data_IF_142364993331
#
_entry.id   IF_142364993331
#
_cell.length_a   1.000
_cell.length_b   1.000
_cell.length_c   1.000
_cell.angle_alpha   90.00
_cell.angle_beta   90.00
_cell.angle_gamma   90.00
#
_symmetry.space_group_name_H-M   'P 1'
#
loop_
_entity.id
_entity.type
_entity.pdbx_description
1 polymer ?
#
# COMPACT_ATOMS: atom_id res chain seq x y z
N UNK A 1 22.89 -5.52 -25.14
CA UNK A 1 22.25 -5.40 -23.92
C UNK A 1 20.81 -4.91 -24.15
N UNK A 2 19.57 -5.75 -23.90
CA UNK A 2 18.58 -4.98 -23.46
C UNK A 2 18.41 -3.67 -22.68
N UNK A 3 17.85 -2.49 -22.56
CA UNK A 3 18.06 -1.54 -21.56
C UNK A 3 17.29 -2.13 -20.13
N UNK A 4 17.76 -2.19 -19.11
CA UNK A 4 17.43 -3.14 -18.21
C UNK A 4 16.20 -2.21 -17.40
N UNK A 5 15.87 -1.31 -17.84
CA UNK A 5 14.71 -0.08 -17.64
C UNK A 5 14.14 0.50 -18.58
N UNK A 6 13.14 0.01 -19.43
CA UNK A 6 12.46 0.64 -20.12
C UNK A 6 11.49 1.60 -20.03
N UNK A 7 11.28 2.37 -20.75
CA UNK A 7 10.32 3.65 -20.55
C UNK A 7 8.91 2.88 -19.95
N UNK A 8 8.27 2.19 -20.67
CA UNK A 8 6.65 1.91 -19.71
C UNK A 8 7.05 1.30 -18.33
N UNK A 9 8.28 0.85 -18.08
CA UNK A 9 8.87 0.76 -15.93
C UNK A 9 8.98 1.34 -15.77
N UNK A 10 9.55 2.21 -16.15
CA UNK A 10 9.88 3.74 -15.49
C UNK A 10 9.15 5.18 -15.35
N UNK A 11 8.01 4.67 -16.42
CA UNK A 11 6.65 5.70 -16.12
C UNK A 11 6.01 4.87 -15.05
N UNK A 12 5.86 3.80 -15.10
CA UNK A 12 4.75 3.36 -14.05
C UNK A 12 5.34 3.05 -12.59
N UNK A 13 6.69 2.72 -12.30
CA UNK A 13 6.92 2.78 -11.24
C UNK A 13 7.86 4.04 -11.06
N UNK A 14 8.19 4.94 -11.72
CA UNK A 14 8.75 5.91 -11.11
C UNK A 14 7.83 7.67 -10.93
N UNK A 15 6.71 7.48 -11.60
CA UNK A 15 5.26 8.04 -11.88
C UNK A 15 4.17 8.06 -11.58
N UNK A 16 3.74 6.88 -11.85
CA UNK A 16 2.28 6.10 -11.52
C UNK A 16 2.00 5.81 -10.04
N UNK A 17 3.09 4.92 -9.76
CA UNK A 17 2.98 4.71 -8.51
C UNK A 17 3.22 5.68 -7.72
N UNK A 18 4.29 6.69 -7.24
CA UNK A 18 4.23 7.55 -6.11
C UNK A 18 3.11 8.28 -6.44
N UNK A 19 2.48 8.77 -7.45
CA UNK A 19 1.23 9.34 -7.43
C UNK A 19 -0.07 8.66 -6.86
N UNK A 20 0.34 7.70 -7.23
CA UNK A 20 -0.73 6.68 -6.29
C UNK A 20 -0.45 6.68 -5.12
N UNK A 21 0.86 6.29 -4.47
CA UNK A 21 1.08 6.64 -2.59
C UNK A 21 1.04 7.73 -2.50
N UNK A 22 1.08 9.42 -3.15
CA UNK A 22 1.14 10.32 -2.38
C UNK A 22 -0.45 10.39 -2.45
N UNK A 23 -1.69 10.16 -3.03
CA UNK A 23 -2.92 9.76 -2.85
C UNK A 23 -3.48 9.24 -1.77
N UNK A 24 -2.86 8.22 -1.31
CA UNK A 24 -2.61 7.24 -0.18
C UNK A 24 -2.23 8.15 1.25
N UNK A 25 -1.30 9.02 0.92
CA UNK A 25 -0.23 9.82 1.91
C UNK A 25 -0.95 10.75 2.58
N UNK A 26 -1.77 11.61 1.43
CA UNK A 26 -2.70 12.88 1.66
C UNK A 26 -4.08 11.93 2.08
N UNK A 27 -4.42 11.33 2.06
CA UNK A 27 -5.80 10.96 2.34
C UNK A 27 -5.24 9.87 4.63
N UNK A 28 -4.44 9.85 4.48
CA UNK A 28 -3.74 9.60 5.99
C UNK A 28 -3.16 10.99 6.59
N UNK A 29 -3.10 11.83 5.97
CA UNK A 29 -2.71 12.99 6.88
C UNK A 29 -4.05 13.98 6.75
N UNK A 30 -4.79 14.26 5.53
CA UNK A 30 -5.27 15.26 5.48
C UNK A 30 -6.68 14.74 5.96
N UNK A 31 -6.67 13.67 5.88
CA UNK A 31 -8.18 12.97 6.31
C UNK A 31 -8.31 12.26 6.84
N UNK A 32 -7.24 12.31 7.88
CA UNK A 32 -7.43 11.14 8.78
C UNK A 32 -8.40 10.69 9.76
N UNK A 33 -9.22 11.14 10.37
CA UNK A 33 -10.82 11.00 10.75
C UNK A 33 -11.41 9.90 9.91
N UNK A 34 -11.64 9.80 8.26
CA UNK A 34 -12.34 9.59 7.58
C UNK A 34 -11.21 7.39 6.97
N UNK A 35 -10.10 8.62 6.99
CA UNK A 35 -9.09 7.01 7.33
C UNK A 35 -9.27 6.12 8.19
N UNK A 36 -8.94 6.58 9.50
CA UNK A 36 -9.47 5.66 10.55
C UNK A 36 -10.36 5.28 10.86
N UNK A 37 -11.87 5.14 10.36
CA UNK A 37 -12.80 4.77 10.33
C UNK A 37 -12.95 3.81 8.82
N UNK A 38 -12.65 4.48 8.16
CA UNK A 38 -12.05 3.22 6.78
C UNK A 38 -11.30 2.11 6.60
N UNK A 39 -10.60 2.02 7.79
CA UNK A 39 -9.13 0.80 7.97
C UNK A 39 -10.08 -0.55 8.43
N UNK A 40 -10.94 -0.02 8.72
CA UNK A 40 -12.27 -1.48 8.95
C UNK A 40 -13.15 -1.35 8.29
N UNK A 41 -13.85 -2.14 7.70
CA UNK A 41 -14.51 -2.04 6.95
C UNK A 41 -15.27 -2.82 7.97
N UNK A 42 -16.76 -2.22 7.52
CA UNK A 42 -18.29 -2.51 8.51
C UNK A 42 -18.26 -4.35 8.58
N UNK A 43 -18.25 -4.40 7.51
CA UNK A 43 -18.23 -6.21 7.39
C UNK A 43 -17.35 -6.70 8.35
N UNK A 44 -17.00 -6.28 9.37
CA UNK A 44 -15.52 -6.75 10.14
C UNK A 44 -16.01 -6.42 11.09
N UNK A 45 -16.47 -5.07 11.66
CA UNK A 45 -17.08 -4.48 12.84
C UNK A 45 -18.29 -5.43 13.93
N UNK A 46 -18.21 -6.38 14.52
CA UNK A 46 -19.21 -6.50 15.50
C UNK A 46 -19.58 -4.84 15.93
N UNK A 47 -20.93 -4.81 15.76
CA UNK A 47 -21.79 -3.68 16.51
C UNK A 47 -21.88 -3.73 17.95
N UNK A 48 -21.42 -2.70 18.18
CA UNK A 48 -21.62 -2.43 19.93
C UNK A 48 -23.17 -2.10 19.81
N UNK A 49 -24.36 -3.03 20.39
CA UNK A 49 -25.55 -2.23 20.43
C UNK A 49 -26.33 -1.16 20.81
N UNK A 50 -25.33 -0.88 22.01
CA UNK A 50 -25.97 0.04 23.30
C UNK A 50 -25.68 1.38 22.72
N UNK A 51 -25.13 1.96 22.25
CA UNK A 51 -24.56 3.49 21.67
C UNK A 51 -24.82 4.28 20.23
N UNK A 52 -24.94 3.03 19.41
CA UNK A 52 -25.42 3.72 18.16
C UNK A 52 -26.88 4.16 17.89
N UNK A 53 -27.88 3.73 18.51
CA UNK A 53 -29.13 3.87 18.78
C UNK A 53 -30.07 5.04 19.33
N UNK A 54 -29.23 6.10 20.05
CA UNK A 54 -29.41 7.07 20.79
C UNK A 54 -28.88 8.26 20.16
N UNK A 55 -27.80 8.27 19.33
CA UNK A 55 -27.21 9.60 18.65
C UNK A 55 -27.16 9.68 17.23
N UNK A 56 -27.99 8.62 16.67
CA UNK A 56 -28.55 8.28 15.09
C UNK A 56 -29.98 9.19 15.31
N UNK A 57 -30.59 9.50 16.19
CA UNK A 57 -31.60 10.53 16.30
C UNK A 57 -31.18 12.18 16.24
N UNK A 58 -30.23 12.55 16.49
CA UNK A 58 -30.08 13.52 17.14
C UNK A 58 -28.84 14.62 15.97
N UNK A 59 -28.25 14.10 15.23
CA UNK A 59 -27.44 14.97 13.93
C UNK A 59 -28.02 14.82 12.85
N UNK A 60 -27.75 16.14 11.81
CA UNK A 60 -27.83 16.18 10.36
C UNK A 60 -26.99 15.73 9.37
N UNK A 61 -25.98 15.14 9.39
CA UNK A 61 -24.78 14.87 8.71
C UNK A 61 -24.12 13.89 9.66
N UNK A 62 -23.47 13.19 8.84
CA UNK A 62 -22.63 11.70 9.27
C UNK A 62 -21.24 12.14 9.81
N UNK A 63 -20.75 13.01 8.88
CA UNK A 63 -19.67 13.36 9.36
C UNK A 63 -19.63 14.64 10.84
N UNK A 64 -20.41 14.72 11.03
CA UNK A 64 -20.44 15.81 12.37
C UNK A 64 -21.05 14.59 13.43
N UNK A 65 -21.11 13.17 13.29
CA UNK A 65 -21.33 12.18 14.68
C UNK A 65 -20.12 11.57 14.24
N UNK A 66 -18.84 11.67 13.89
CA UNK A 66 -17.20 10.83 13.99
C UNK A 66 -17.04 11.42 15.51
N UNK A 67 -16.70 10.61 16.14
CA UNK A 67 -16.02 11.08 17.30
C UNK A 67 -14.89 11.90 17.11
N UNK A 68 -13.95 12.53 17.33
CA UNK A 68 -12.56 13.23 17.84
C UNK A 68 -11.41 11.88 17.82
N UNK A 69 -10.61 12.00 16.93
CA UNK A 69 -9.09 10.79 17.60
C UNK A 69 -8.79 11.17 18.74
N UNK A 70 -8.24 10.24 19.40
CA UNK A 70 -7.74 10.79 20.13
C UNK A 70 -6.28 10.76 20.29
N UNK A 71 -5.53 11.33 20.76
CA UNK A 71 -4.36 11.73 20.51
C UNK A 71 -3.22 10.77 19.76
N UNK A 72 -2.91 9.93 20.78
CA UNK A 72 -1.89 8.37 20.05
C UNK A 72 -2.48 8.03 18.44
N UNK A 73 -3.84 8.12 18.41
CA UNK A 73 -4.01 7.24 17.15
C UNK A 73 -3.90 8.55 16.07
N UNK A 74 -4.23 9.51 16.30
CA UNK A 74 -3.80 10.96 15.41
C UNK A 74 -2.67 11.01 15.10
N UNK A 75 -1.77 10.68 16.05
CA UNK A 75 0.05 10.96 15.83
C UNK A 75 0.73 9.12 15.44
N UNK A 76 -0.10 8.63 15.27
CA UNK A 76 -0.29 6.95 14.69
C UNK A 76 -0.36 6.90 13.47
N UNK A 77 -1.34 8.29 12.93
CA UNK A 77 -1.60 8.23 11.35
C UNK A 77 -0.94 9.45 10.74
N UNK A 78 -0.12 10.48 11.45
CA UNK A 78 0.66 10.81 10.31
C UNK A 78 1.96 10.41 10.42
N UNK A 79 2.28 9.31 11.35
CA UNK A 79 3.52 8.35 11.10
C UNK A 79 3.43 7.47 9.63
N UNK A 80 2.24 7.11 9.83
CA UNK A 80 1.67 6.35 8.76
C UNK A 80 1.90 7.22 7.45
N UNK A 81 1.34 8.39 7.36
CA UNK A 81 1.37 9.43 6.46
C UNK A 81 2.80 9.68 5.72
N UNK A 82 3.92 9.67 6.64
CA UNK A 82 5.32 9.87 6.97
C UNK A 82 5.47 8.63 5.83
N UNK A 83 5.26 7.58 5.99
CA UNK A 83 6.07 6.28 5.63
C UNK A 83 5.57 6.70 4.24
N UNK A 84 4.09 6.88 4.09
CA UNK A 84 3.86 6.80 2.52
C UNK A 84 4.42 7.82 1.71
N UNK A 85 4.95 9.05 2.27
CA UNK A 85 5.82 9.95 1.76
C UNK A 85 7.02 9.46 1.17
N UNK A 86 7.89 8.87 1.94
CA UNK A 86 9.22 8.24 1.75
C UNK A 86 9.07 6.99 1.02
N UNK A 87 8.15 6.50 0.97
CA UNK A 87 7.56 5.11 -0.43
C UNK A 87 7.82 5.73 -1.21
N UNK A 88 6.87 7.00 -1.72
CA UNK A 88 6.57 7.83 -2.47
C UNK A 88 7.95 8.58 -3.32
N UNK A 89 8.73 9.22 -2.18
CA UNK A 89 10.16 9.44 -2.80
C UNK A 89 11.34 8.92 -3.16
N UNK A 90 10.76 7.49 -2.58
CA UNK A 90 11.83 6.42 -3.14
C UNK A 90 11.70 6.01 -4.30
N UNK A 91 10.12 5.48 -4.85
CA UNK A 91 10.11 5.26 -6.14
C UNK A 91 10.32 6.50 -7.20
N UNK A 92 9.80 7.41 -6.88
CA UNK A 92 9.92 9.02 -7.75
C UNK A 92 11.43 9.57 -7.99
N UNK A 93 12.04 9.33 -6.40
CA UNK A 93 13.59 9.89 -6.71
C UNK A 93 14.23 8.98 -6.71
N UNK A 94 14.57 7.99 -6.40
CA UNK A 94 15.68 7.01 -6.19
C UNK A 94 15.73 5.99 -7.83
N UNK A 95 14.29 6.16 -8.17
CA UNK A 95 14.16 5.19 -9.49
C UNK A 95 14.42 5.93 -10.67
N UNK A 96 14.50 7.59 -10.73
CA UNK A 96 14.94 8.57 -11.46
C UNK A 96 16.65 8.87 -11.25
N UNK A 97 17.36 9.08 -10.17
CA UNK A 97 18.32 8.91 -9.77
C UNK A 97 19.43 7.35 -10.42
N UNK A 98 18.68 6.34 -10.13
CA UNK A 98 19.44 5.24 -11.20
C UNK A 98 19.16 5.36 -12.44
N UNK A 99 18.17 5.78 -13.01
CA UNK A 99 18.35 5.61 -14.61
C UNK A 99 18.98 6.97 -15.05
N UNK A 100 19.33 8.09 -14.07
CA UNK A 100 20.19 8.99 -14.70
C UNK A 100 21.66 8.98 -14.53
N UNK A 101 21.87 8.21 -13.55
CA UNK A 101 23.09 8.16 -12.69
C UNK A 101 24.67 6.85 -12.99
N UNK A 102 23.65 6.07 -13.36
CA UNK A 102 23.79 4.81 -13.52
C UNK A 102 24.20 4.37 -14.80
N UNK A 103 25.12 4.50 -15.20
CA UNK A 103 25.23 4.36 -16.63
C UNK A 103 25.25 2.71 -17.47
N UNK A 104 26.25 1.83 -16.00
CA UNK A 104 26.24 1.03 -16.52
C UNK A 104 25.38 -0.10 -16.27
N UNK A 105 24.90 -1.00 -17.37
CA UNK A 105 23.39 -1.34 -17.45
C UNK A 105 23.44 -3.05 -16.78
N UNK A 106 25.00 -3.54 -16.49
CA UNK A 106 24.65 -4.54 -15.34
C UNK A 106 24.71 -3.73 -13.69
N UNK A 107 25.18 -2.85 -13.69
CA UNK A 107 25.19 -2.22 -11.95
C UNK A 107 23.70 -2.39 -12.03
N UNK A 108 23.03 -1.03 -13.12
CA UNK A 108 21.21 -0.39 -13.01
C UNK A 108 20.75 -2.07 -12.84
N UNK A 109 21.05 -3.08 -13.64
CA UNK A 109 20.07 -3.77 -13.07
C UNK A 109 19.88 -4.72 -11.83
N UNK A 110 21.52 -4.53 -11.06
CA UNK A 110 21.04 -5.34 -10.11
C UNK A 110 20.88 -4.34 -8.96
N UNK A 111 21.09 -3.29 -8.82
CA UNK A 111 20.59 -2.03 -7.98
C UNK A 111 18.87 -2.22 -8.31
N UNK A 112 18.45 -2.22 -9.50
CA UNK A 112 16.86 -2.79 -9.59
C UNK A 112 16.49 -3.38 -9.14
N UNK A 113 17.05 -4.96 -9.47
CA UNK A 113 16.69 -6.24 -8.83
C UNK A 113 16.59 -6.34 -7.30
N UNK A 114 17.44 -5.45 -6.27
CA UNK A 114 17.48 -5.78 -4.83
C UNK A 114 16.19 -4.44 -4.68
N UNK A 115 16.49 -3.61 -5.37
CA UNK A 115 15.84 -2.55 -4.77
C UNK A 115 13.94 -2.88 -4.92
N UNK A 116 13.47 -3.66 -6.26
CA UNK A 116 12.12 -4.34 -6.49
C UNK A 116 11.85 -5.67 -5.45
N UNK A 117 12.68 -6.12 -5.06
CA UNK A 117 12.89 -7.00 -4.00
C UNK A 117 12.52 -6.55 -2.73
N UNK A 118 13.31 -5.45 -2.35
CA UNK A 118 13.15 -4.62 -0.46
C UNK A 118 11.20 -4.44 -0.96
N UNK A 119 10.95 -3.34 -2.00
CA UNK A 119 9.34 -3.07 -1.94
C UNK A 119 8.68 -4.37 -2.12
N UNK A 120 8.94 -5.75 -3.07
CA UNK A 120 8.20 -6.81 -2.86
C UNK A 120 7.64 -7.22 -1.52
N UNK A 121 8.93 -7.12 -0.53
CA UNK A 121 8.86 -7.73 0.96
C UNK A 121 8.07 -6.83 1.42
N UNK A 122 7.94 -5.54 1.36
CA UNK A 122 7.41 -4.39 2.01
C UNK A 122 5.81 -4.57 1.27
N UNK A 123 5.58 -5.39 0.06
CA UNK A 123 4.05 -5.35 -0.52
C UNK A 123 3.68 -6.92 0.64
N UNK A 124 4.64 -7.76 0.81
CA UNK A 124 3.46 -9.15 1.17
C UNK A 124 3.55 -8.85 2.56
N UNK A 125 4.62 -7.98 3.69
CA UNK A 125 4.16 -7.47 4.71
C UNK A 125 3.42 -6.66 5.26
N UNK A 126 2.97 -5.90 4.02
CA UNK A 126 1.90 -4.81 4.35
C UNK A 126 0.69 -5.92 4.27
N UNK A 127 0.29 -6.54 3.12
CA UNK A 127 -0.88 -7.45 2.96
C UNK A 127 -1.29 -8.41 4.16
N UNK A 128 0.02 -9.23 4.77
CA UNK A 128 0.19 -9.96 5.82
C UNK A 128 -0.29 -9.04 7.22
N UNK A 129 0.23 -7.81 7.29
CA UNK A 129 -0.15 -7.05 8.48
C UNK A 129 -1.61 -6.61 8.54
N UNK A 130 -1.82 -6.38 7.02
CA UNK A 130 -3.55 -6.25 6.92
C UNK A 130 -4.31 -7.15 7.22
N UNK A 131 -4.39 -8.55 6.58
CA UNK A 131 -4.89 -9.68 7.21
C UNK A 131 -4.71 -9.99 8.96
N UNK A 132 -3.98 -10.04 9.03
CA UNK A 132 -3.33 -9.84 10.40
C UNK A 132 -4.45 -8.86 11.39
N UNK A 133 -4.50 -7.55 11.14
CA UNK A 133 -5.13 -6.45 11.82
C UNK A 133 -6.55 -6.36 11.66
N UNK A 134 -7.09 -7.39 10.96
CA UNK A 134 -8.41 -6.90 10.58
C UNK A 134 -9.10 -7.85 11.89
N UNK A 135 -9.97 -7.18 12.66
CA UNK A 135 -10.68 -8.38 13.46
C UNK A 135 -11.68 -9.36 13.07
N UNK A 136 -12.18 -10.15 13.60
CA UNK A 136 -13.04 -11.58 13.30
C UNK A 136 -13.90 -11.21 12.46
N UNK A 137 -14.39 -11.46 11.82
CA UNK A 137 -15.67 -11.02 11.13
C UNK A 137 -17.00 -11.12 12.00
N UNK A 138 -18.17 -10.34 12.02
CA UNK A 138 -19.52 -10.33 13.16
C UNK A 138 -20.25 -11.82 12.46
N UNK A 139 -19.69 -12.49 11.13
CA UNK A 139 -20.57 -13.69 10.96
C UNK A 139 -19.69 -14.26 9.73
N UNK A 140 -19.15 -15.41 9.66
CA UNK A 140 -18.29 -15.92 8.65
C UNK A 140 -17.30 -16.50 9.20
N UNK A 141 -16.57 -16.69 8.07
CA UNK A 141 -15.06 -17.29 7.93
C UNK A 141 -13.91 -15.49 7.81
N UNK A 142 -12.69 -15.69 8.66
CA UNK A 142 -12.16 -14.34 8.37
C UNK A 142 -11.79 -14.14 6.35
N UNK A 143 -11.20 -15.95 6.12
CA UNK A 143 -10.70 -16.10 4.94
C UNK A 143 -11.74 -15.62 3.76
N UNK A 144 -13.52 -16.53 4.42
CA UNK A 144 -14.33 -16.95 3.28
C UNK A 144 -14.91 -15.01 3.05
N UNK A 145 -14.86 -13.89 4.14
CA UNK A 145 -14.67 -12.46 3.44
C UNK A 145 -14.34 -12.23 2.91
N UNK A 146 -12.77 -11.94 3.25
CA UNK A 146 -11.94 -11.81 2.14
C UNK A 146 -12.04 -12.16 0.95
N UNK A 147 -12.37 -13.47 0.50
CA UNK A 147 -12.01 -13.95 -0.62
C UNK A 147 -14.13 -13.37 -1.44
N UNK A 148 -14.48 -12.59 -0.46
CA UNK A 148 -15.72 -12.05 -1.31
C UNK A 148 -15.56 -9.93 -1.30
N UNK A 149 -14.37 -9.58 -2.51
CA UNK A 149 -14.04 -8.69 -2.77
C UNK A 149 -15.44 -7.48 -2.70
N UNK A 150 -16.60 -7.87 -2.73
CA UNK A 150 -17.72 -7.11 -2.54
C UNK A 150 -17.72 -6.44 -1.41
N UNK A 151 -17.26 -7.39 -0.30
CA UNK A 151 -17.52 -6.84 0.86
C UNK A 151 -16.50 -5.79 1.46
N UNK A 152 -15.17 -5.31 0.91
CA UNK A 152 -14.26 -4.73 0.55
C UNK A 152 -14.72 -2.93 0.56
N UNK A 153 -13.85 -2.43 1.52
CA UNK A 153 -14.10 -0.70 1.29
C UNK A 153 -13.06 -0.49 0.02
N UNK A 154 -12.75 1.02 0.41
CA UNK A 154 -11.78 1.27 -1.14
C UNK A 154 -10.73 1.12 -0.50
N UNK A 155 -10.39 1.31 0.73
CA UNK A 155 -9.01 1.01 1.66
C UNK A 155 -8.94 -0.09 1.90
N UNK A 156 -9.43 -1.09 2.11
CA UNK A 156 -9.58 -2.61 2.21
C UNK A 156 -8.99 -3.05 0.47
N UNK A 157 -9.88 -2.40 0.18
CA UNK A 157 -9.17 -3.24 -1.68
C UNK A 157 -7.53 -2.26 -1.86
N UNK A 158 -7.38 -0.90 -1.87
CA UNK A 158 -6.13 -0.46 -1.92
C UNK A 158 -4.98 -1.24 -0.97
N UNK A 159 -5.38 -1.57 0.62
CA UNK A 159 -4.27 -2.34 0.89
C UNK A 159 -3.75 -3.51 0.20
N UNK A 160 -5.19 -4.33 0.05
CA UNK A 160 -4.58 -5.64 -0.82
C UNK A 160 -4.34 -5.64 -2.15
N UNK A 161 -5.65 -4.89 -3.00
CA UNK A 161 -5.65 -5.47 -4.26
C UNK A 161 -4.24 -4.33 -5.19
N UNK A 162 -4.57 -3.45 -4.39
CA UNK A 162 -3.51 -2.61 -5.32
C UNK A 162 -2.11 -2.83 -5.10
N UNK A 163 -1.82 -3.21 -3.57
CA UNK A 163 -0.40 -3.64 -3.37
C UNK A 163 0.17 -5.08 -3.61
N UNK A 164 -1.19 -6.05 -4.65
CA UNK A 164 -0.56 -7.06 -4.74
C UNK A 164 -0.69 -7.18 -6.64
N UNK A 165 -1.26 -6.02 -7.05
CA UNK A 165 -1.10 -5.54 -8.32
C UNK A 165 0.82 -5.23 -8.58
N UNK A 166 0.97 -3.91 -7.35
CA UNK A 166 2.35 -3.33 -7.35
C UNK A 166 3.30 -4.41 -7.09
N UNK A 167 3.11 -5.19 -6.60
CA UNK A 167 4.04 -6.51 -6.63
C UNK A 167 3.93 -7.88 -7.48
N UNK A 168 2.50 -8.04 -8.28
CA UNK A 168 2.78 -8.49 -9.59
C UNK A 168 3.63 -7.26 -10.83
N UNK A 169 3.64 -6.48 -10.71
CA UNK A 169 4.23 -5.52 -11.62
C UNK A 169 5.62 -5.63 -11.18
N UNK A 170 6.21 -5.58 -10.12
CA UNK A 170 7.31 -6.02 -9.83
C UNK A 170 7.89 -7.46 -10.19
N UNK A 171 7.36 -7.98 -9.94
CA UNK A 171 7.60 -9.71 -10.12
C UNK A 171 7.37 -9.63 -11.93
N UNK A 172 6.46 -9.49 -12.50
CA UNK A 172 6.84 -9.20 -14.32
C UNK A 172 7.73 -8.71 -14.81
N UNK A 173 8.39 -7.12 -14.22
CA UNK A 173 9.64 -6.94 -14.36
C UNK A 173 10.89 -7.53 -14.05
N UNK A 174 10.55 -8.40 -12.97
CA UNK A 174 11.51 -8.99 -12.94
C UNK A 174 11.94 -10.48 -13.50
N UNK A 175 10.52 -11.11 -14.21
CA UNK A 175 10.92 -11.92 -14.79
C UNK A 175 11.52 -11.69 -16.47
N UNK A 176 11.37 -10.44 -16.48
CA UNK A 176 11.63 -9.73 -17.97
C UNK A 176 13.24 -9.29 -17.84
N UNK A 177 13.06 -8.94 -16.70
CA UNK A 177 14.66 -8.03 -16.85
C UNK A 177 15.37 -8.51 -16.00
N UNK A 178 15.27 -8.92 -14.92
CA UNK A 178 15.78 -9.31 -13.77
C UNK A 178 16.76 -10.61 -13.54
N UNK A 179 16.23 -11.84 -14.15
CA UNK A 179 16.64 -13.43 -14.16
C UNK A 179 17.91 -13.17 -14.35
N UNK A 180 18.77 -12.55 -15.00
CA UNK A 180 19.99 -12.69 -15.77
C UNK A 180 21.43 -12.44 -14.41
N UNK A 181 20.71 -11.19 -13.19
CA UNK A 181 21.58 -10.67 -12.79
C UNK A 181 21.73 -12.04 -11.27
N UNK A 182 20.42 -12.34 -11.16
CA UNK A 182 20.95 -13.46 -10.20
C UNK A 182 21.85 -14.73 -10.66
N UNK A 183 21.78 -15.32 -11.82
CA UNK A 183 22.86 -15.71 -12.16
C UNK A 183 24.06 -15.80 -12.23
N UNK A 184 24.70 -14.23 -12.02
CA UNK A 184 25.92 -13.93 -12.09
C UNK A 184 26.95 -14.38 -10.64
N UNK A 185 25.82 -14.23 -9.41
CA UNK A 185 25.78 -14.42 -8.05
C UNK A 185 26.38 -15.93 -7.78
N UNK A 186 25.59 -16.66 -8.35
CA UNK A 186 26.23 -18.08 -8.05
C UNK A 186 27.74 -18.67 -8.73
N UNK A 187 28.49 -18.22 -9.59
CA UNK A 187 29.57 -18.31 -10.19
C UNK A 187 30.77 -17.43 -9.74
N UNK A 188 30.62 -16.55 -8.54
CA UNK A 188 31.84 -16.10 -8.03
C UNK A 188 31.50 -16.60 -6.52
#
# INVERSE_FOLDING_TARGET
>A
MSDPFPLPWYVFFGIVEPISVLAGATYALAFQKKYHYELVPPSFVVPKPKLISKVIKAAPSAAALMPALDAPTSMGLSQLGSCYILIMLNSALMLYAFKRYIKDHDALRNVLVYFFIVLGVADWTHIGLTFYGLPGPAVGSKIGLLLRPEGWNSLLFGNIAITFMLFSCRLAWYLAHGRAALSKVKTQ
#
